data_IF_126390752423
#
_entry.id   IF_126390752423
#
_cell.length_a   1.000
_cell.length_b   1.000
_cell.length_c   1.000
_cell.angle_alpha   90.00
_cell.angle_beta   90.00
_cell.angle_gamma   90.00
#
_symmetry.space_group_name_H-M   'P 1'
#
loop_
_entity.id
_entity.type
_entity.pdbx_description
1 polymer ?
#
# COMPACT_ATOMS: atom_id res chain seq x y z
N UNK A 1 -26.17 17.54 -3.14
CA UNK A 1 -24.59 18.00 -4.16
C UNK A 1 -23.57 16.31 -4.49
N UNK A 2 -23.85 17.09 -5.78
CA UNK A 2 -22.93 15.37 -6.62
C UNK A 2 -21.70 16.12 -6.81
N UNK A 3 -21.42 15.82 -5.41
CA UNK A 3 -20.78 14.49 -4.78
C UNK A 3 -19.70 14.17 -4.90
N UNK A 4 -18.73 14.23 -4.15
CA UNK A 4 -16.93 14.32 -3.98
C UNK A 4 -16.19 13.95 -4.83
N UNK A 5 -16.37 12.95 -5.33
CA UNK A 5 -15.97 11.53 -5.89
C UNK A 5 -15.38 11.91 -7.31
N UNK A 6 -14.71 11.47 -7.62
CA UNK A 6 -13.56 11.84 -8.76
C UNK A 6 -14.85 10.68 -10.01
N UNK A 7 -14.67 11.00 -11.50
CA UNK A 7 -15.55 9.97 -12.35
C UNK A 7 -14.91 9.37 -13.01
N UNK A 8 -15.25 7.68 -13.15
CA UNK A 8 -14.28 6.80 -13.33
C UNK A 8 -13.09 6.94 -14.46
N UNK A 9 -13.44 7.37 -15.69
CA UNK A 9 -13.54 7.86 -16.59
C UNK A 9 -12.05 9.09 -16.90
N UNK A 10 -12.25 9.34 -15.66
CA UNK A 10 -11.08 10.36 -15.28
C UNK A 10 -9.88 9.74 -14.86
N UNK A 11 -9.87 8.80 -14.43
CA UNK A 11 -8.86 7.91 -13.70
C UNK A 11 -7.78 7.43 -15.11
N UNK A 12 -6.28 7.48 -14.41
CA UNK A 12 -4.89 6.90 -15.46
C UNK A 12 -5.81 5.33 -15.19
N UNK A 13 -5.20 4.01 -15.72
CA UNK A 13 -5.41 3.26 -15.74
C UNK A 13 -4.36 2.54 -15.74
N UNK A 14 -4.01 1.51 -14.44
CA UNK A 14 -2.44 0.89 -14.24
C UNK A 14 -3.46 -0.30 -13.92
N UNK A 15 -2.72 -1.06 -15.27
CA UNK A 15 -2.91 -2.91 -15.05
C UNK A 15 -2.74 -3.66 -14.15
N UNK A 16 -3.33 -4.74 -13.79
CA UNK A 16 -2.92 -5.29 -12.40
C UNK A 16 -2.20 -6.43 -12.59
N UNK A 17 -1.09 -7.14 -12.38
CA UNK A 17 -0.68 -8.29 -12.88
C UNK A 17 -0.78 -9.72 -11.80
N UNK A 18 -2.12 -9.31 -11.44
CA UNK A 18 -2.46 -10.47 -10.56
C UNK A 18 -3.68 -11.43 -11.46
N UNK A 19 -3.40 -12.46 -12.12
CA UNK A 19 -4.46 -12.67 -12.96
C UNK A 19 -6.05 -13.86 -11.91
N UNK A 20 -5.59 -13.62 -10.23
CA UNK A 20 -6.56 -14.05 -9.03
C UNK A 20 -7.44 -13.43 -8.79
N UNK A 21 -7.42 -12.16 -9.35
CA UNK A 21 -7.76 -11.07 -8.46
C UNK A 21 -8.86 -10.18 -9.84
N UNK A 22 -10.06 -9.97 -8.92
CA UNK A 22 -11.12 -9.78 -9.81
C UNK A 22 -11.07 -8.54 -10.57
N UNK A 23 -10.04 -7.24 -9.68
CA UNK A 23 -9.95 -5.71 -10.39
C UNK A 23 -9.04 -6.42 -11.66
N UNK A 24 -8.90 -5.66 -12.74
CA UNK A 24 -7.83 -5.64 -13.90
C UNK A 24 -6.97 -4.77 -14.09
N UNK A 25 -7.39 -3.58 -13.27
CA UNK A 25 -6.60 -2.39 -13.52
C UNK A 25 -7.31 -1.39 -12.09
N UNK A 26 -6.43 -0.23 -11.72
CA UNK A 26 -6.66 0.16 -10.94
C UNK A 26 -6.62 1.95 -10.95
N UNK A 27 -7.44 2.71 -10.69
CA UNK A 27 -7.14 4.16 -11.01
C UNK A 27 -6.34 4.83 -10.10
N UNK A 28 -5.74 5.84 -11.13
CA UNK A 28 -4.19 6.79 -10.60
C UNK A 28 -5.25 8.15 -11.27
N UNK A 29 -5.24 8.97 -9.96
CA UNK A 29 -5.32 10.24 -10.09
C UNK A 29 -4.90 11.05 -11.25
N UNK A 30 -5.31 11.69 -11.65
CA UNK A 30 -4.95 12.68 -13.29
C UNK A 30 -3.97 13.18 -12.92
N UNK A 31 -3.67 14.34 -11.67
CA UNK A 31 -3.21 15.07 -11.32
C UNK A 31 -1.87 14.48 -10.80
N UNK A 32 -1.72 12.79 -10.61
CA UNK A 32 -0.75 12.29 -10.42
C UNK A 32 0.20 12.00 -11.56
N UNK A 33 0.10 12.38 -12.91
CA UNK A 33 0.66 12.05 -14.31
C UNK A 33 2.56 11.62 -13.88
N UNK A 34 3.12 12.69 -13.08
CA UNK A 34 4.25 12.22 -13.16
C UNK A 34 4.42 10.56 -13.05
N UNK A 35 3.71 9.81 -11.84
CA UNK A 35 3.49 8.91 -11.11
C UNK A 35 3.49 8.04 -12.30
N UNK A 36 2.19 8.09 -13.12
CA UNK A 36 1.96 7.37 -14.87
C UNK A 36 2.76 7.38 -15.64
N UNK A 37 3.64 8.58 -15.60
CA UNK A 37 4.77 8.60 -16.73
C UNK A 37 6.03 7.82 -16.25
N UNK A 38 6.61 7.84 -15.08
CA UNK A 38 7.21 6.71 -14.57
C UNK A 38 7.05 5.45 -14.53
N UNK A 39 5.74 5.08 -14.45
CA UNK A 39 4.97 3.80 -14.35
C UNK A 39 5.30 2.77 -15.85
N UNK A 40 5.14 3.92 -16.91
CA UNK A 40 4.98 3.34 -18.71
C UNK A 40 6.13 3.28 -18.94
N UNK A 41 7.18 4.49 -18.78
CA UNK A 41 8.20 4.42 -19.04
C UNK A 41 9.00 2.84 -18.20
N UNK A 42 8.95 1.73 -17.65
CA UNK A 42 8.62 0.93 -16.73
C UNK A 42 9.77 1.29 -15.59
N UNK A 43 10.13 2.77 -14.92
CA UNK A 43 10.84 3.51 -13.78
C UNK A 43 10.25 3.17 -12.64
N UNK A 44 9.13 2.58 -12.05
CA UNK A 44 8.39 2.67 -11.61
C UNK A 44 7.36 1.65 -11.21
N UNK A 45 6.79 0.96 -10.14
CA UNK A 45 6.20 -0.26 -10.00
C UNK A 45 4.98 0.40 -8.79
N UNK A 46 4.09 0.19 -9.14
CA UNK A 46 2.76 0.17 -8.02
C UNK A 46 2.58 -1.47 -7.44
N UNK A 47 2.63 -1.43 -5.90
CA UNK A 47 2.08 -2.63 -5.21
C UNK A 47 0.91 -2.20 -4.60
N UNK A 48 -0.03 -3.00 -5.04
CA UNK A 48 -1.51 -3.01 -4.01
C UNK A 48 -1.74 -3.81 -3.24
N UNK A 49 -2.57 -3.56 -2.47
CA UNK A 49 -2.74 -4.85 -1.22
C UNK A 49 -1.37 -5.38 0.02
N UNK A 50 -0.95 -4.26 -0.17
CA UNK A 50 0.33 -4.08 0.54
C UNK A 50 0.31 -3.93 1.85
N UNK A 51 0.30 -4.37 2.69
CA UNK A 51 0.04 -4.06 4.25
C UNK A 51 0.21 -5.29 5.52
N UNK A 52 0.37 -4.80 6.71
CA UNK A 52 0.52 -5.99 7.68
C UNK A 52 -0.16 -6.88 8.22
N UNK A 53 0.34 -8.44 8.09
CA UNK A 53 -0.13 -9.47 8.45
C UNK A 53 0.00 -9.92 9.33
N UNK A 54 -0.28 -9.94 10.40
CA UNK A 54 0.13 -10.92 11.68
C UNK A 54 -0.57 -12.07 12.00
N UNK A 55 -1.88 -12.25 12.13
CA UNK A 55 -2.50 -13.56 12.63
C UNK A 55 -4.34 -12.83 12.59
N UNK A 56 -4.83 -13.56 12.08
CA UNK A 56 -6.54 -13.29 12.18
C UNK A 56 -6.67 -12.81 13.26
N UNK A 57 -7.63 -11.55 13.30
CA UNK A 57 -7.91 -10.39 14.37
C UNK A 57 -9.55 -10.92 14.63
N UNK A 58 -10.21 -10.60 15.72
CA UNK A 58 -11.10 -10.76 16.27
C UNK A 58 -11.53 -9.66 17.38
N UNK A 59 -12.54 -9.24 17.53
CA UNK A 59 -12.94 -8.51 18.71
C UNK A 59 -12.61 -9.18 19.94
N UNK A 60 -11.92 -9.97 20.54
CA UNK A 60 -11.42 -10.76 21.43
C UNK A 60 -10.32 -11.09 21.32
N UNK A 61 -10.09 -10.94 20.59
CA UNK A 61 -8.25 -11.14 20.28
C UNK A 61 -7.30 -9.87 19.68
N UNK A 62 -8.16 -9.25 19.63
CA UNK A 62 -6.89 -7.96 18.82
C UNK A 62 -6.52 -7.61 20.27
N UNK A 63 -5.77 -7.41 21.51
CA UNK A 63 -5.49 -6.94 22.62
C UNK A 63 -3.72 -7.85 21.74
N UNK A 64 -3.76 -9.37 21.52
CA UNK A 64 -2.55 -9.89 21.31
C UNK A 64 -1.76 -9.21 20.10
N UNK A 65 -2.00 -8.58 19.26
CA UNK A 65 -1.74 -7.41 18.45
C UNK A 65 -0.78 -7.03 18.60
N UNK A 66 0.64 -7.10 18.29
CA UNK A 66 1.77 -6.58 18.17
C UNK A 66 1.80 -4.50 17.61
N UNK A 67 0.69 -4.28 16.89
CA UNK A 67 0.47 -2.96 16.50
C UNK A 67 -0.74 -2.53 17.24
N UNK A 68 -0.43 -1.81 17.81
CA UNK A 68 -1.88 -0.86 18.52
C UNK A 68 -3.06 -0.73 17.34
N UNK A 69 -3.91 -1.52 17.34
CA UNK A 69 -5.29 -0.70 16.21
C UNK A 69 -5.85 0.29 16.36
N UNK A 70 -5.97 0.71 17.45
CA UNK A 70 -6.36 2.02 17.74
C UNK A 70 -5.73 3.39 18.02
N UNK A 71 -4.13 2.98 17.37
CA UNK A 71 -3.30 4.66 17.95
C UNK A 71 -2.58 4.76 16.26
N UNK A 72 -3.42 6.02 15.65
CA UNK A 72 -2.95 5.95 13.86
C UNK A 72 -1.53 6.42 13.54
N UNK A 73 -1.24 7.15 14.52
CA UNK A 73 0.49 7.19 14.76
C UNK A 73 1.12 5.76 14.99
N UNK A 74 1.02 4.90 15.94
CA UNK A 74 1.66 3.87 15.49
C UNK A 74 0.99 2.71 14.55
N UNK A 75 0.21 2.90 13.95
CA UNK A 75 0.33 2.21 12.96
C UNK A 75 0.61 3.02 11.47
N UNK A 76 0.29 4.06 11.68
CA UNK A 76 1.39 4.73 10.32
C UNK A 76 3.01 3.87 10.67
N UNK A 77 3.24 4.10 11.75
CA UNK A 77 4.57 3.25 12.14
C UNK A 77 4.83 2.65 11.47
N UNK A 78 4.11 1.43 11.60
CA UNK A 78 4.26 -0.07 11.43
C UNK A 78 3.85 -0.28 9.87
N UNK A 79 3.41 0.56 9.57
CA UNK A 79 3.09 0.08 7.97
C UNK A 79 4.17 0.97 7.35
N UNK A 80 5.07 1.74 7.95
CA UNK A 80 6.04 2.67 6.97
C UNK A 80 7.36 1.33 7.07
N UNK A 81 7.02 0.36 8.16
CA UNK A 81 8.41 -0.73 8.59
C UNK A 81 7.87 -1.97 7.94
N UNK A 82 6.74 -2.55 7.86
CA UNK A 82 6.66 -3.49 7.45
C UNK A 82 7.27 -4.64 8.26
N UNK A 83 7.71 -4.43 8.82
CA UNK A 83 8.69 -5.96 10.15
C UNK A 83 8.03 -5.71 11.43
N UNK A 84 7.03 -6.79 11.51
CA UNK A 84 6.34 -7.00 12.69
C UNK A 84 7.07 -7.46 13.99
N UNK A 85 7.90 -8.59 12.98
CA UNK A 85 8.74 -9.58 13.99
C UNK A 85 10.07 -8.79 14.82
N UNK A 86 10.28 -7.44 13.72
CA UNK A 86 11.06 -7.09 14.11
C UNK A 86 12.74 -7.81 13.79
N UNK A 87 12.49 -8.37 12.62
CA UNK A 87 13.39 -9.67 11.97
C UNK A 87 14.64 -8.48 11.80
N UNK A 88 14.81 -7.03 11.07
CA UNK A 88 15.69 -6.49 11.19
C UNK A 88 15.48 -4.67 11.46
N UNK A 89 16.82 -4.50 12.12
CA UNK A 89 17.04 -3.41 12.20
C UNK A 89 16.85 -2.75 11.69
N UNK A 90 16.18 -0.93 12.17
CA UNK A 90 16.28 0.11 10.83
C UNK A 90 14.90 0.03 10.44
N UNK A 91 14.83 0.72 8.74
CA UNK A 91 13.76 1.26 8.25
C UNK A 91 12.70 0.21 7.77
N UNK A 92 13.08 -1.26 8.06
CA UNK A 92 11.99 -2.46 7.66
C UNK A 92 12.04 -2.76 6.13
N UNK A 93 10.86 -3.52 5.52
CA UNK A 93 11.13 -4.12 4.23
C UNK A 93 11.20 -2.97 3.19
N UNK A 94 10.31 -1.90 3.46
CA UNK A 94 10.18 -0.83 2.38
C UNK A 94 11.15 0.05 2.27
N UNK A 95 11.86 0.34 3.69
CA UNK A 95 13.19 0.92 3.88
C UNK A 95 14.15 -0.03 2.84
N UNK A 96 14.36 -1.34 3.22
CA UNK A 96 15.26 -2.58 2.43
C UNK A 96 15.00 -1.98 0.64
N UNK A 97 13.75 -2.15 0.41
CA UNK A 97 13.45 -1.84 -1.08
C UNK A 97 14.03 -0.78 -1.82
N UNK A 98 13.46 0.26 -1.25
CA UNK A 98 14.27 1.88 -1.15
C UNK A 98 16.08 1.56 -1.38
N UNK A 99 16.58 1.16 -0.80
CA UNK A 99 18.05 1.08 -0.65
C UNK A 99 18.37 0.09 -1.66
N UNK A 100 17.99 -0.60 -2.16
CA UNK A 100 18.12 -1.32 -3.31
C UNK A 100 17.52 -0.95 -5.13
N UNK A 101 17.06 0.12 -5.09
CA UNK A 101 16.49 0.75 -5.79
C UNK A 101 16.99 2.59 -5.93
N UNK A 102 17.99 3.00 -4.84
CA UNK A 102 19.16 3.92 -4.85
C UNK A 102 20.21 3.43 -5.74
#
# INVERSE_FOLDING_TARGET
DPGIALPIDTLWEIPTSNPQHVCTSVGLHQKLSFLKDLYDQNDAIFVTNAGLMQFPVTKDNYRSTEVPLFSHNSMQHETKREDLERDYHGTGVLGRMRDKLA
#
